data_IF_710209945371
#
_entry.id   IF_710209945371
#
_cell.length_a   1.000
_cell.length_b   1.000
_cell.length_c   1.000
_cell.angle_alpha   90.00
_cell.angle_beta   90.00
_cell.angle_gamma   90.00
#
_symmetry.space_group_name_H-M   'P 1'
#
loop_
_entity.id
_entity.type
_entity.pdbx_description
1 polymer ?
#
# COMPACT_ATOMS: atom_id res chain seq x y z
N UNK A 1 -5.50 -0.58 26.86
CA UNK A 1 -5.18 -1.15 25.93
C UNK A 1 -5.78 -0.84 24.51
N UNK A 2 -7.35 0.14 24.31
CA UNK A 2 -7.52 0.44 23.41
C UNK A 2 -7.00 1.52 22.78
N UNK A 3 -6.29 2.57 23.76
CA UNK A 3 -5.83 3.77 23.49
C UNK A 3 -4.36 3.48 22.74
N UNK A 4 -3.83 2.33 23.22
CA UNK A 4 -2.76 2.08 22.19
C UNK A 4 -2.75 1.19 20.86
N UNK A 5 -3.87 0.48 20.88
CA UNK A 5 -4.23 0.07 19.03
C UNK A 5 -4.55 1.19 18.75
N UNK A 6 -5.33 1.89 19.10
CA UNK A 6 -6.04 3.09 18.27
C UNK A 6 -4.79 4.17 17.51
N UNK A 7 -3.60 4.24 18.75
CA UNK A 7 -2.38 4.74 18.04
C UNK A 7 -1.89 4.39 16.94
N UNK A 8 -1.71 3.12 16.44
CA UNK A 8 -1.52 2.39 14.82
C UNK A 8 0.34 2.05 15.36
N UNK A 9 0.57 2.05 16.77
CA UNK A 9 1.95 1.94 17.25
C UNK A 9 2.18 0.33 16.97
N UNK A 10 1.23 -0.39 17.13
CA UNK A 10 1.85 -1.54 16.43
C UNK A 10 1.95 -2.13 15.18
N UNK A 11 1.80 -0.83 14.53
CA UNK A 11 2.28 -0.64 12.91
C UNK A 11 3.83 0.31 12.75
N UNK A 12 4.04 -0.03 11.56
CA UNK A 12 5.65 0.56 10.94
C UNK A 12 4.94 2.68 10.94
N UNK A 13 5.69 3.63 10.79
CA UNK A 13 5.34 4.85 10.83
C UNK A 13 4.34 4.86 9.70
N UNK A 14 5.39 4.69 8.25
CA UNK A 14 4.13 4.51 7.16
C UNK A 14 2.82 4.05 6.86
N UNK A 15 2.93 3.25 7.95
CA UNK A 15 1.62 2.62 7.87
C UNK A 15 0.64 2.70 9.09
N UNK A 16 0.96 4.12 9.26
CA UNK A 16 0.00 4.45 10.51
C UNK A 16 -1.14 5.72 10.14
N UNK A 17 -0.46 6.51 9.11
CA UNK A 17 -1.60 7.44 8.72
C UNK A 17 -2.48 6.46 7.08
N UNK A 18 -3.50 6.46 7.42
CA UNK A 18 -4.46 6.00 6.36
C UNK A 18 -4.01 6.81 4.75
N UNK A 19 -3.40 8.57 4.60
CA UNK A 19 -3.30 8.15 2.80
C UNK A 19 -2.04 7.44 2.51
N UNK A 20 -1.13 7.42 3.84
CA UNK A 20 0.17 6.86 3.40
C UNK A 20 0.04 5.40 2.92
N UNK A 21 -0.56 4.77 3.98
CA UNK A 21 -1.37 3.23 3.79
C UNK A 21 -1.86 3.23 2.36
N UNK A 22 -2.47 3.98 1.75
CA UNK A 22 -3.45 3.93 -0.07
C UNK A 22 -2.15 3.55 -0.55
N UNK A 23 -1.30 4.74 -0.59
CA UNK A 23 -0.17 4.65 -1.74
C UNK A 23 1.01 3.28 -1.46
N UNK A 24 1.00 3.11 -0.12
CA UNK A 24 1.23 2.15 0.06
C UNK A 24 0.94 0.47 -0.68
N UNK A 25 -0.44 0.32 -0.24
CA UNK A 25 -1.07 -0.70 -1.47
C UNK A 25 -1.43 -0.28 -2.67
N UNK A 26 -1.57 1.19 -3.16
CA UNK A 26 -0.91 1.11 -4.27
C UNK A 26 0.46 0.96 -5.37
N UNK A 27 1.52 1.31 -4.22
CA UNK A 27 2.73 0.64 -4.92
C UNK A 27 2.94 -0.62 -4.67
N UNK A 28 2.00 -1.44 -3.94
CA UNK A 28 2.17 -3.18 -3.82
C UNK A 28 1.89 -3.51 -5.27
N UNK A 29 0.18 -2.95 -5.43
CA UNK A 29 -0.25 -3.64 -6.75
C UNK A 29 0.62 -3.17 -7.88
N UNK A 30 1.12 -2.47 -7.97
CA UNK A 30 1.53 -1.67 -8.88
C UNK A 30 2.99 -2.44 -9.60
N UNK A 31 3.89 -2.87 -8.30
CA UNK A 31 4.75 -3.16 -8.89
C UNK A 31 5.29 -4.71 -8.62
N UNK A 32 4.12 -5.57 -7.35
CA UNK A 32 4.10 -6.83 -7.33
C UNK A 32 2.95 -7.39 -8.54
N UNK A 33 3.94 -8.80 -9.20
CA UNK A 33 3.30 -9.34 -10.22
C UNK A 33 1.44 -10.20 -10.09
N UNK A 34 0.45 -9.48 -9.84
CA UNK A 34 -0.64 -10.21 -9.47
C UNK A 34 -1.10 -10.80 -10.55
N UNK A 35 -0.72 -10.27 -11.75
CA UNK A 35 -1.02 -11.34 -12.59
C UNK A 35 -1.33 -12.66 -12.82
N UNK A 36 -2.70 -13.74 -13.06
CA UNK A 36 -2.53 -14.26 -12.77
C UNK A 36 -2.88 -15.40 -11.64
N UNK A 37 -3.04 -14.50 -10.51
CA UNK A 37 -3.03 -14.91 -9.05
C UNK A 37 -4.59 -15.51 -8.78
N UNK A 38 -5.09 -16.51 -8.72
CA UNK A 38 -6.26 -16.44 -8.50
C UNK A 38 -7.19 -15.68 -7.37
N UNK A 39 -6.62 -15.69 -6.22
CA UNK A 39 -7.34 -14.43 -4.90
C UNK A 39 -7.01 -13.06 -5.18
N UNK A 40 -6.01 -12.82 -6.24
CA UNK A 40 -6.06 -11.58 -6.31
C UNK A 40 -7.11 -10.86 -7.64
N UNK A 41 -7.69 -11.58 -8.48
CA UNK A 41 -8.59 -11.62 -9.39
C UNK A 41 -10.05 -11.08 -8.76
N UNK A 42 -9.86 -11.85 -7.30
CA UNK A 42 -11.57 -11.61 -6.85
C UNK A 42 -11.75 -10.61 -5.61
N UNK A 43 -10.51 -10.18 -5.06
CA UNK A 43 -10.84 -9.32 -3.86
C UNK A 43 -10.57 -7.88 -4.58
N UNK A 44 -11.38 -7.33 -4.40
CA UNK A 44 -11.45 -5.72 -4.33
C UNK A 44 -10.74 -5.19 -3.46
N UNK A 45 -9.20 -4.40 -3.68
CA UNK A 45 -8.22 -3.96 -3.24
C UNK A 45 -8.66 -2.96 -2.12
N UNK A 46 -9.48 -2.49 -1.62
CA UNK A 46 -10.25 -2.07 -0.86
C UNK A 46 -10.05 -2.68 0.24
N UNK A 47 -10.99 -3.19 0.06
CA UNK A 47 -11.67 -4.68 0.99
C UNK A 47 -10.33 -5.54 1.77
N UNK A 48 -9.39 -6.25 0.93
CA UNK A 48 -8.20 -6.84 0.93
C UNK A 48 -7.28 -5.52 1.97
N UNK A 49 -7.26 -3.92 1.81
CA UNK A 49 -6.53 -3.42 2.33
C UNK A 49 -7.12 -3.24 4.02
N UNK A 50 -8.85 -2.99 3.76
CA UNK A 50 -9.08 -2.90 5.15
C UNK A 50 -9.08 -4.20 5.85
N UNK A 51 -9.46 -5.37 5.30
CA UNK A 51 -8.99 -6.45 6.06
C UNK A 51 -7.62 -7.00 6.48
N UNK A 52 -6.63 -6.52 5.38
CA UNK A 52 -5.12 -6.80 6.28
C UNK A 52 -4.88 -5.88 7.93
N UNK A 53 -5.26 -4.39 7.50
CA UNK A 53 -4.43 -3.45 8.66
C UNK A 53 -6.09 -3.55 9.83
N UNK A 54 -7.31 -3.34 9.20
CA UNK A 54 -7.97 -3.34 10.00
C UNK A 54 -8.36 -4.35 10.96
N UNK A 55 -8.44 -5.62 10.76
CA UNK A 55 -8.95 -7.00 11.10
C UNK A 55 -7.41 -7.39 11.46
N UNK A 56 -6.97 -7.95 10.23
CA UNK A 56 -5.90 -9.37 10.98
C UNK A 56 -4.80 -8.64 11.81
N UNK A 57 -4.00 -7.34 11.20
CA UNK A 57 -3.20 -6.65 12.07
C UNK A 57 -3.57 -6.03 13.50
N UNK A 58 -4.80 -5.47 13.81
CA UNK A 58 -5.64 -4.97 14.38
C UNK A 58 -5.65 -6.23 16.10
N UNK A 59 -6.31 -7.46 15.36
CA UNK A 59 -6.55 -8.72 16.15
C UNK A 59 -4.80 -9.47 16.56
N UNK A 60 -3.86 -9.04 15.49
CA UNK A 60 -2.57 -9.63 16.31
C UNK A 60 -2.16 -8.69 17.32
N UNK A 61 -2.46 -7.18 17.06
CA UNK A 61 -1.72 -6.39 17.80
C UNK A 61 -2.29 -6.81 19.23
N UNK A 62 -3.85 -7.11 19.47
CA UNK A 62 -4.89 -7.50 20.35
C UNK A 62 -3.41 -8.72 21.15
N UNK A 63 -3.27 -9.25 20.68
CA UNK A 63 -1.99 -10.75 21.32
C UNK A 63 -0.44 -9.98 21.44
N UNK A 64 -0.20 -8.69 21.40
CA UNK A 64 1.11 -8.14 21.80
C UNK A 64 1.82 -8.24 20.50
N UNK A 65 1.76 -8.50 19.35
CA UNK A 65 2.36 -8.48 17.69
C UNK A 65 2.65 -7.06 17.44
N UNK A 66 3.66 -6.93 16.89
CA UNK A 66 4.10 -5.70 16.08
C UNK A 66 4.55 -6.11 14.96
N UNK A 67 4.50 -4.92 13.59
CA UNK A 67 4.83 -5.69 12.26
C UNK A 67 6.29 -4.59 12.44
N UNK A 68 7.13 -5.72 12.08
CA UNK A 68 8.36 -4.81 12.36
C UNK A 68 9.58 -5.51 11.08
N UNK A 69 10.27 -4.52 10.41
CA UNK A 69 11.32 -4.64 9.39
C UNK A 69 12.53 -5.82 10.40
N UNK A 70 12.95 -6.79 9.41
CA UNK A 70 13.59 -7.97 10.07
C UNK A 70 14.64 -6.91 9.73
N UNK A 71 15.97 -7.80 11.23
CA UNK A 71 17.11 -7.44 11.20
C UNK A 71 18.24 -8.30 10.31
N UNK A 72 17.89 -9.39 9.60
CA UNK A 72 18.44 -10.31 8.54
C UNK A 72 19.52 -9.16 7.43
N UNK A 73 20.25 -9.69 7.76
CA UNK A 73 21.32 -8.80 6.88
C UNK A 73 20.97 -9.34 5.22
N UNK A 74 20.23 -8.95 4.87
CA UNK A 74 19.73 -8.82 3.35
C UNK A 74 19.10 -7.94 2.70
N UNK A 75 19.78 -7.97 0.78
CA UNK A 75 19.53 -6.61 0.23
C UNK A 75 18.05 -6.41 0.70
N UNK A 76 17.08 -5.14 1.27
CA UNK A 76 16.15 -4.97 0.77
C UNK A 76 15.81 -3.40 0.01
N UNK A 77 14.70 -3.83 -0.26
CA UNK A 77 14.12 -2.42 -1.40
C UNK A 77 14.11 -1.45 -0.66
N UNK A 78 13.67 -0.26 -0.90
CA UNK A 78 13.46 0.72 -0.30
C UNK A 78 11.88 1.27 -0.58
N UNK A 79 11.30 1.18 0.70
CA UNK A 79 9.45 1.26 0.89
C UNK A 79 9.42 2.52 0.31
N UNK A 80 10.09 3.77 0.87
CA UNK A 80 9.67 5.05 0.21
C UNK A 80 10.09 5.37 -1.14
N UNK A 81 11.04 4.74 -1.35
CA UNK A 81 11.70 5.06 -3.28
C UNK A 81 10.26 4.28 -3.95
N UNK A 82 10.43 3.20 -3.70
CA UNK A 82 8.99 2.93 -4.38
C UNK A 82 7.56 3.11 -4.24
N UNK A 83 7.24 3.42 -3.42
CA UNK A 83 6.14 4.33 -3.37
C UNK A 83 6.23 5.29 -3.98
N UNK A 84 7.36 6.88 -4.14
CA UNK A 84 7.51 7.77 -4.64
C UNK A 84 7.30 7.60 -5.95
N UNK A 85 8.17 6.53 -6.40
CA UNK A 85 8.57 6.13 -8.16
C UNK A 85 6.91 5.40 -8.74
N UNK A 86 6.37 4.83 -7.73
CA UNK A 86 4.96 4.55 -8.42
C UNK A 86 3.60 5.75 -8.08
N UNK A 87 4.09 7.03 -7.20
CA UNK A 87 3.15 7.73 -7.34
C UNK A 87 3.46 9.00 -8.69
N UNK A 88 4.87 8.79 -8.81
CA UNK A 88 5.42 9.66 -10.15
C UNK A 88 5.01 9.44 -11.24
N UNK A 89 5.04 7.73 -11.73
CA UNK A 89 3.97 7.18 -12.85
C UNK A 89 2.99 7.62 -12.59
N UNK A 90 2.02 7.09 -12.18
CA UNK A 90 0.69 7.36 -12.29
C UNK A 90 0.28 9.23 -12.26
N UNK A 91 0.82 9.77 -11.76
CA UNK A 91 1.03 11.79 -12.13
C UNK A 91 1.50 11.85 -14.04
N UNK A 92 2.53 11.14 -14.08
CA UNK A 92 2.90 10.87 -15.57
C UNK A 92 1.82 10.75 -16.53
N UNK A 93 1.08 9.59 -16.13
CA UNK A 93 0.00 8.57 -16.90
C UNK A 93 -1.07 9.62 -16.79
N UNK A 94 -1.29 10.39 -15.74
CA UNK A 94 -2.85 11.53 -15.73
C UNK A 94 -1.96 12.62 -16.91
N UNK A 95 -0.91 12.96 -16.57
CA UNK A 95 -0.50 14.34 -17.67
C UNK A 95 -1.07 13.73 -19.22
N UNK A 96 -0.53 13.08 -19.12
CA UNK A 96 -0.19 12.13 -21.28
C UNK A 96 -1.88 11.95 -21.16
N UNK A 97 -2.80 11.23 -20.62
CA UNK A 97 -4.14 11.00 -20.42
C UNK A 97 -5.28 12.79 -20.87
N UNK A 98 -4.57 13.41 -20.12
CA UNK A 98 -5.53 15.08 -20.67
C UNK A 98 -4.26 15.42 -21.97
N UNK A 99 -3.68 15.26 -21.80
CA UNK A 99 -2.91 15.87 -23.35
C UNK A 99 -3.68 15.08 -24.39
N UNK A 100 -4.28 13.87 -24.45
CA UNK A 100 -4.56 13.03 -25.71
C UNK A 100 -5.64 13.19 -25.94
N UNK A 101 -6.53 13.68 -24.57
CA UNK A 101 -7.67 14.85 -24.52
C UNK A 101 -8.39 15.91 -25.02
N UNK A 102 -7.36 16.40 -25.54
CA UNK A 102 -7.22 17.96 -25.63
C UNK A 102 -6.44 18.44 -27.16
N UNK A 103 -6.53 17.16 -28.09
CA UNK A 103 -6.41 16.93 -29.52
C UNK A 103 -8.08 16.86 -30.34
N UNK A 104 -8.20 17.40 -31.31
CA UNK A 104 -9.84 17.02 -31.59
C UNK A 104 -8.99 16.27 -32.81
N UNK A 105 -9.17 15.47 -33.09
CA UNK A 105 -9.42 14.94 -34.60
C UNK A 105 -10.41 15.31 -36.05
N UNK A 106 -9.26 15.38 -36.99
CA UNK A 106 -9.21 16.87 -37.89
C UNK A 106 -10.82 16.28 -38.46
#
# INVERSE_FOLDING_TARGET
MDGWLKSGKYLPEPLRDFHDQKDVFKAIHATVNVEGHEYAKTVDWVAGQCYVIDIFLWWMAKRGYTLQKTRTRLQFRDLGQDVAAANELRTKRLIDLMRTTKEPQP
#
